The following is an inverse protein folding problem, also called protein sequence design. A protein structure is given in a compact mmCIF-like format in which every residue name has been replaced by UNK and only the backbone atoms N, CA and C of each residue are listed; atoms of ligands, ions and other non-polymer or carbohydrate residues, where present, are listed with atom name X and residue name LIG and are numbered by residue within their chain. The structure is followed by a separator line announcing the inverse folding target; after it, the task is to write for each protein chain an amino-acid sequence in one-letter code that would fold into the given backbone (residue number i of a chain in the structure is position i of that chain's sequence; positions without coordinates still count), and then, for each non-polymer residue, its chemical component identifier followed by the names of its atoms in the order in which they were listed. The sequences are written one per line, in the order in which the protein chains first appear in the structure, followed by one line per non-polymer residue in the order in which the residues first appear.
data_IF_314325075491
#
_entry.id   IF_314325075491
#
_cell.length_a   1.000
_cell.length_b   1.000
_cell.length_c   1.000
_cell.angle_alpha   90.00
_cell.angle_beta   90.00
_cell.angle_gamma   90.00
#
_symmetry.space_group_name_H-M   'P 1'
#
loop_
_entity.id
_entity.type
_entity.pdbx_description
1 polymer ?
#
# COMPACT_ATOMS: atom_id res chain seq x y z
N UNK A 1 -0.18 13.97 7.67
CA UNK A 1 0.71 13.13 7.02
C UNK A 1 2.36 13.01 7.55
N UNK A 2 2.95 14.35 7.82
CA UNK A 2 4.25 13.62 8.71
C UNK A 2 3.85 13.14 9.64
N UNK A 3 3.88 12.96 10.40
CA UNK A 3 3.36 12.02 11.39
C UNK A 3 3.85 10.32 10.98
N UNK A 4 3.31 9.88 9.85
CA UNK A 4 3.30 8.77 9.22
C UNK A 4 4.44 8.65 8.14
N UNK A 5 5.49 9.67 8.32
CA UNK A 5 6.71 9.94 7.72
C UNK A 5 7.50 9.45 9.15
N UNK A 6 7.45 10.41 10.19
CA UNK A 6 8.48 10.13 11.16
C UNK A 6 8.41 8.66 11.57
N UNK A 7 7.16 8.36 11.70
CA UNK A 7 7.10 6.74 12.43
C UNK A 7 8.18 6.20 10.84
N UNK A 8 7.94 5.74 10.33
CA UNK A 8 7.96 4.64 8.88
C UNK A 8 9.84 4.97 9.11
N UNK A 9 10.02 6.13 9.18
CA UNK A 9 11.56 6.48 9.30
C UNK A 9 12.23 6.29 10.55
N UNK A 10 11.43 6.26 11.39
CA UNK A 10 12.31 6.07 13.22
C UNK A 10 12.26 4.33 13.00
N UNK A 11 11.00 3.54 12.35
CA UNK A 11 10.75 2.49 12.42
C UNK A 11 12.15 1.74 11.40
N UNK A 12 12.07 2.51 10.48
CA UNK A 12 13.28 1.76 9.47
C UNK A 12 14.88 1.99 10.31
N UNK A 13 14.85 3.32 11.32
CA UNK A 13 16.14 3.43 11.64
C UNK A 13 17.03 2.31 12.93
N UNK A 14 15.76 1.52 13.40
CA UNK A 14 15.73 0.83 14.25
C UNK A 14 16.45 -0.68 13.88
N UNK A 15 16.54 -0.91 12.45
CA UNK A 15 17.02 -1.73 11.85
C UNK A 15 17.98 -1.85 11.41
N UNK A 16 18.51 -0.86 11.27
CA UNK A 16 19.76 0.21 10.45
C UNK A 16 19.67 0.35 8.87
N UNK A 17 18.13 0.42 9.19
CA UNK A 17 17.20 0.49 7.02
C UNK A 17 17.11 2.19 7.13
N UNK A 18 17.59 2.68 5.69
CA UNK A 18 16.74 3.58 5.52
C UNK A 18 15.58 3.64 4.22
N UNK A 19 14.60 4.54 4.44
CA UNK A 19 13.86 4.74 3.78
C UNK A 19 13.92 5.22 2.43
N UNK A 20 13.67 4.66 1.32
CA UNK A 20 14.28 5.20 0.47
C UNK A 20 13.37 7.08 -0.32
N UNK A 21 14.62 7.73 -0.61
CA UNK A 21 13.78 8.82 -1.36
C UNK A 21 13.20 8.84 -2.52
N UNK A 22 12.22 9.86 -2.98
CA UNK A 22 11.45 10.09 -3.80
C UNK A 22 10.00 9.32 -3.39
N UNK A 23 9.98 7.78 -2.83
CA UNK A 23 8.96 7.08 -2.48
C UNK A 23 7.10 8.21 -1.91
N UNK A 24 6.25 7.74 -2.86
CA UNK A 24 5.28 8.67 -2.49
C UNK A 24 4.21 7.47 -2.04
N UNK A 25 3.06 7.95 -1.00
CA UNK A 25 1.98 7.44 -0.83
C UNK A 25 0.84 8.15 -1.07
N UNK A 26 -0.05 7.93 -1.97
CA UNK A 26 -0.80 8.97 -2.95
C UNK A 26 -2.23 8.43 -2.48
N UNK A 27 -3.46 9.21 -2.18
CA UNK A 27 -4.67 9.02 -2.12
C UNK A 27 -5.19 8.92 -3.18
N UNK A 28 -5.86 7.67 -3.10
CA UNK A 28 -6.34 6.83 -4.63
C UNK A 28 -8.20 7.65 -4.44
N UNK A 29 -8.32 7.84 -5.47
CA UNK A 29 -9.69 8.45 -6.48
C UNK A 29 -10.15 7.41 -7.62
N UNK A 30 -11.68 7.74 -8.02
CA UNK A 30 -11.97 6.82 -8.80
C UNK A 30 -11.27 7.53 -9.95
N UNK A 31 -10.37 6.82 -10.98
CA UNK A 31 -9.77 7.04 -11.81
C UNK A 31 -8.08 7.50 -11.67
N UNK A 32 -8.15 7.87 -10.54
CA UNK A 32 -6.86 8.79 -9.97
C UNK A 32 -6.33 7.75 -9.20
N UNK A 33 -4.82 7.64 -9.67
CA UNK A 33 -4.24 7.04 -8.69
C UNK A 33 -2.75 7.25 -7.71
N UNK A 34 -2.68 8.79 -8.39
CA UNK A 34 -1.74 9.85 -7.38
C UNK A 34 -2.42 11.36 -7.11
N UNK A 35 -3.65 11.05 -6.06
CA UNK A 35 -4.53 12.17 -5.53
C UNK A 35 -3.37 13.24 -4.46
N UNK A 36 -3.47 14.31 -4.57
CA UNK A 36 -3.30 15.42 -4.00
C UNK A 36 -2.73 15.49 -2.50
N UNK A 37 -3.21 14.77 -1.68
CA UNK A 37 -3.11 14.24 -0.95
C UNK A 37 -1.69 13.11 -0.51
N UNK A 38 -0.61 13.41 -0.10
CA UNK A 38 0.19 12.42 -0.38
C UNK A 38 0.94 12.47 0.69
N UNK A 39 1.68 11.29 1.31
CA UNK A 39 2.61 10.95 1.94
C UNK A 39 3.77 10.82 1.79
N UNK A 40 4.90 11.28 1.91
CA UNK A 40 6.29 12.03 1.77
C UNK A 40 6.87 11.08 2.25
N UNK A 41 8.10 9.74 2.17
CA UNK A 41 8.69 8.75 2.97
C UNK A 41 9.77 9.26 3.23
N UNK A 42 10.34 9.91 3.14
CA UNK A 42 11.76 10.92 3.30
C UNK A 42 11.65 12.48 2.47
N UNK A 43 11.90 13.34 3.59
CA UNK A 43 11.52 14.87 3.31
C UNK A 43 13.30 15.03 2.70
N UNK A 44 12.88 15.60 1.45
CA UNK A 44 14.21 16.50 0.69
C UNK A 44 14.26 17.87 0.25
N UNK A 45 15.02 18.38 0.16
CA UNK A 45 14.82 19.97 -0.37
C UNK A 45 14.16 20.17 -1.44
N UNK A 46 14.24 18.76 -2.59
CA UNK A 46 13.52 19.28 -4.15
C UNK A 46 12.24 18.50 -4.31
N UNK A 47 11.35 18.00 -2.96
CA UNK A 47 10.28 17.86 -3.24
C UNK A 47 9.77 18.03 -1.68
N UNK A 48 8.86 18.99 -2.27
CA UNK A 48 7.55 19.47 -0.77
C UNK A 48 6.26 18.87 -1.31
N UNK A 49 5.90 18.29 -0.27
CA UNK A 49 4.43 18.02 -0.10
C UNK A 49 3.26 18.59 1.15
N UNK A 50 2.58 19.16 0.32
CA UNK A 50 1.52 20.12 1.64
C UNK A 50 1.15 19.56 3.01
N UNK A 51 1.21 19.95 3.79
CA UNK A 51 0.78 19.31 5.16
C UNK A 51 -0.87 18.96 4.80
N UNK A 52 -1.06 17.63 5.07
CA UNK A 52 -2.47 16.91 4.80
C UNK A 52 -3.14 16.32 6.05
N UNK A 53 -4.05 16.59 6.42
CA UNK A 53 -5.17 15.63 7.25
C UNK A 53 -5.39 14.70 6.68
N UNK A 54 -5.82 13.30 7.27
CA UNK A 54 -6.92 12.37 6.60
C UNK A 54 -8.01 12.50 6.83
N UNK A 55 -9.09 12.20 6.10
CA UNK A 55 -10.50 12.57 6.18
C UNK A 55 -10.98 10.84 6.41
N UNK A 56 -12.44 10.86 6.95
CA UNK A 56 -13.28 9.70 6.68
C UNK A 56 -13.15 9.37 5.19
N UNK A 57 -13.71 8.02 4.77
CA UNK A 57 -13.81 7.56 3.51
C UNK A 57 -12.71 7.99 2.54
N UNK A 58 -11.44 8.69 3.55
CA UNK A 58 -10.16 8.30 2.01
C UNK A 58 -9.96 7.02 1.33
N UNK A 59 -8.88 7.00 0.26
CA UNK A 59 -8.11 5.41 0.29
C UNK A 59 -6.99 6.44 -0.10
N UNK A 60 -6.15 5.26 0.46
CA UNK A 60 -4.30 5.53 0.34
C UNK A 60 -3.88 3.91 -0.17
N UNK A 61 -2.94 4.25 -1.22
CA UNK A 61 -2.08 3.38 -1.09
C UNK A 61 -0.80 3.59 -0.63
N UNK A 62 -0.66 3.29 0.43
CA UNK A 62 0.68 2.81 1.30
C UNK A 62 1.58 2.26 0.20
N UNK A 63 2.54 3.22 0.30
CA UNK A 63 4.27 2.90 -0.35
C UNK A 63 5.10 2.92 0.82
N UNK A 64 6.33 1.69 1.55
CA UNK A 64 7.34 1.63 1.69
C UNK A 64 8.37 0.89 1.52
N UNK A 65 9.23 1.66 0.97
CA UNK A 65 10.45 0.70 0.56
C UNK A 65 11.56 1.30 1.60
N UNK A 66 12.48 0.62 1.94
CA UNK A 66 13.58 0.35 2.84
C UNK A 66 14.80 -0.10 1.90
N UNK A 67 15.69 0.37 2.08
CA UNK A 67 17.12 -0.34 1.87
C UNK A 67 18.36 -0.48 2.88
N UNK A 68 19.10 -0.63 2.37
CA UNK A 68 20.11 -1.54 3.76
C UNK A 68 21.26 -0.61 3.35
N UNK A 69 21.15 0.49 2.12
CA UNK A 69 22.41 1.19 1.87
C UNK A 69 21.65 2.99 2.09
N UNK A 70 22.24 3.47 1.15
CA UNK A 70 22.04 5.14 1.15
C UNK A 70 20.13 5.52 1.47
N UNK A 71 19.49 4.72 0.88
CA UNK A 71 18.20 5.36 0.80
C UNK A 71 18.13 5.94 -0.25
N UNK A 72 19.00 5.96 -1.55
CA UNK A 72 19.23 7.20 -2.63
C UNK A 72 19.51 6.48 -4.05
N UNK A 73 18.57 5.82 -4.56
CA UNK A 73 18.79 5.07 -5.91
C UNK A 73 18.90 5.45 -7.00
N UNK A 74 19.43 5.07 -7.48
CA UNK A 74 19.77 5.87 -9.02
C UNK A 74 18.85 5.52 -9.89
N UNK A 75 19.23 6.19 -11.35
CA UNK A 75 18.69 5.53 -12.73
C UNK A 75 20.02 5.18 -12.96
N UNK A 76 19.96 4.12 -13.75
CA UNK A 76 21.47 3.74 -14.49
C UNK A 76 21.96 3.50 -15.73
N UNK A 77 20.37 3.12 -16.27
CA UNK A 77 19.87 3.20 -17.67
C UNK A 77 18.54 3.30 -18.23
N UNK A 78 18.07 5.02 -18.90
CA UNK A 78 16.69 5.15 -19.26
C UNK A 78 16.37 4.20 -19.98
N UNK A 79 16.90 3.40 -20.90
CA UNK A 79 16.07 2.37 -21.99
C UNK A 79 15.53 1.44 -20.92
N UNK A 80 15.60 1.00 -19.49
CA UNK A 80 15.08 -0.05 -18.71
C UNK A 80 13.85 0.09 -18.46
N UNK A 81 13.24 1.91 -18.89
CA UNK A 81 12.22 2.72 -18.54
C UNK A 81 11.21 2.09 -19.51
N UNK A 82 10.25 0.85 -18.84
CA UNK A 82 8.76 0.84 -19.72
C UNK A 82 7.79 0.73 -19.10
N UNK A 83 7.66 1.62 -18.38
CA UNK A 83 6.33 1.44 -17.74
C UNK A 83 6.37 3.07 -17.84
N UNK A 84 5.13 3.30 -18.05
CA UNK A 84 4.49 4.91 -18.30
C UNK A 84 3.38 4.98 -18.42
N UNK A 85 2.94 6.43 -17.53
CA UNK A 85 1.34 6.51 -17.55
C UNK A 85 1.22 8.27 -18.17
N UNK A 86 0.06 7.91 -18.64
CA UNK A 86 -0.84 9.09 -19.17
C UNK A 86 -0.86 10.45 -18.18
N UNK A 87 0.16 11.63 -18.92
CA UNK A 87 -0.46 13.09 -18.06
C UNK A 87 -1.73 13.63 -18.77
N UNK A 88 -2.93 13.54 -17.97
CA UNK A 88 -4.42 13.68 -18.69
C UNK A 88 -5.08 15.49 -18.40
N UNK A 89 -3.56 16.06 -17.83
CA UNK A 89 -3.65 17.42 -18.26
C UNK A 89 -2.66 18.36 -18.80
N UNK A 90 -1.66 17.18 -19.72
CA UNK A 90 -1.00 17.65 -20.35
C UNK A 90 -1.64 17.79 -21.97
N UNK A 91 -1.87 18.85 -23.04
CA UNK A 91 -1.93 18.53 -24.70
C UNK A 91 -0.50 19.02 -24.83
N UNK A 92 -0.18 18.24 -26.47
CA UNK A 92 1.00 18.98 -27.13
C UNK A 92 0.38 17.90 -28.48
N UNK A 93 0.26 18.92 -29.36
CA UNK A 93 0.18 18.31 -30.99
C UNK A 93 1.80 17.60 -31.50
N UNK A 94 1.50 16.51 -31.57
CA UNK A 94 2.71 15.36 -31.66
C UNK A 94 2.87 15.97 -33.22
N UNK A 95 4.54 16.01 -33.58
CA UNK A 95 4.94 15.77 -34.89
C UNK A 95 4.74 14.49 -35.99
N UNK A 96 5.40 13.57 -35.05
CA UNK A 96 5.46 12.64 -35.59
C UNK A 96 4.16 11.37 -36.17
N UNK A 97 4.12 11.29 -37.17
CA UNK A 97 3.22 10.09 -37.23
C UNK A 97 3.09 9.15 -36.50
N UNK A 98 4.14 8.24 -36.06
CA UNK A 98 4.28 7.05 -35.16
C UNK A 98 3.69 7.84 -33.66
N UNK A 99 4.37 8.39 -33.14
CA UNK A 99 3.84 8.90 -31.95
C UNK A 99 2.49 9.47 -32.09
N UNK A 100 1.67 9.91 -32.73
CA UNK A 100 0.37 9.86 -32.75
C UNK A 100 -0.37 8.80 -32.87
N UNK A 101 0.13 7.46 -33.77
CA UNK A 101 -0.49 6.51 -33.43
C UNK A 101 -0.60 5.69 -31.83
N UNK A 102 0.49 5.84 -31.82
CA UNK A 102 1.05 5.15 -30.50
C UNK A 102 -0.05 6.04 -29.40
N UNK A 103 -0.05 7.79 -29.08
CA UNK A 103 -0.45 8.25 -28.42
C UNK A 103 -1.99 8.28 -28.70
N UNK A 104 -2.70 7.70 -29.65
CA UNK A 104 -4.09 7.12 -29.87
C UNK A 104 -4.11 5.70 -29.23
N UNK A 105 -3.40 4.46 -29.42
CA UNK A 105 -3.78 3.63 -29.01
C UNK A 105 -3.51 3.64 -27.19
N UNK A 106 -2.49 4.21 -26.83
CA UNK A 106 -2.74 4.53 -25.53
C UNK A 106 -3.60 5.41 -24.79
N UNK A 107 -4.25 6.13 -25.51
CA UNK A 107 -5.60 6.73 -24.80
C UNK A 107 -6.55 5.72 -25.12
N UNK A 108 -6.89 5.01 -25.98
CA UNK A 108 -7.48 4.07 -26.34
C UNK A 108 -7.62 2.71 -25.23
N UNK A 109 -6.52 2.43 -25.08
CA UNK A 109 -6.34 0.86 -24.30
C UNK A 109 -6.01 1.30 -22.32
N UNK A 110 -5.28 2.08 -22.20
CA UNK A 110 -4.70 3.10 -21.00
C UNK A 110 -5.14 4.45 -20.64
N UNK A 111 -6.10 4.67 -20.95
CA UNK A 111 -6.77 5.91 -20.59
C UNK A 111 -6.15 6.99 -19.41
N UNK A 112 -5.91 6.40 -18.38
CA UNK A 112 -5.75 6.68 -17.15
C UNK A 112 -4.29 5.79 -16.03
N UNK A 113 -4.48 4.71 -16.43
CA UNK A 113 -3.77 3.93 -15.82
C UNK A 113 -2.56 3.50 -15.99
N UNK A 114 -1.20 3.46 -15.58
CA UNK A 114 -0.05 2.95 -15.73
C UNK A 114 0.28 1.70 -16.54
N UNK A 115 0.77 1.72 -17.47
CA UNK A 115 0.76 0.78 -18.53
C UNK A 115 2.25 0.48 -19.37
N UNK A 116 2.80 -0.85 -19.02
CA UNK A 116 4.07 -1.64 -20.02
C UNK A 116 3.88 -1.71 -21.72
N UNK A 117 5.18 -0.55 -21.80
CA UNK A 117 5.26 -0.38 -23.41
C UNK A 117 5.15 -2.09 -24.23
N UNK A 118 5.34 -2.89 -23.71
CA UNK A 118 4.87 -4.05 -24.45
C UNK A 118 3.70 -4.59 -24.56
N UNK A 119 3.00 -4.24 -24.19
CA UNK A 119 1.44 -4.15 -24.42
C UNK A 119 1.23 -2.85 -26.10
N UNK A 120 2.21 -2.31 -25.89
CA UNK A 120 2.05 -1.47 -27.30
C UNK A 120 2.38 -2.24 -28.61
N UNK A 121 1.98 -2.23 -29.89
CA UNK A 121 2.57 -2.46 -30.86
C UNK A 121 4.01 -2.52 -30.99
N UNK A 122 4.53 -3.38 -31.25
CA UNK A 122 6.16 -3.81 -31.41
C UNK A 122 6.54 -2.98 -32.03
N UNK A 123 6.47 -2.51 -33.19
CA UNK A 123 7.05 -2.48 -34.29
C UNK A 123 7.59 -1.04 -34.27
N UNK A 124 6.66 -0.36 -33.36
CA UNK A 124 7.21 1.29 -34.07
C UNK A 124 6.98 2.48 -32.38
N UNK A 125 6.30 1.29 -31.15
CA UNK A 125 6.20 1.89 -30.05
C UNK A 125 7.52 2.74 -29.16
N UNK A 126 8.55 2.24 -29.30
CA UNK A 126 10.26 2.62 -28.93
C UNK A 126 9.97 4.29 -29.54
N UNK A 127 10.02 4.55 -30.62
CA UNK A 127 10.38 5.83 -30.97
C UNK A 127 9.51 6.78 -30.73
N UNK A 128 8.25 5.96 -30.78
CA UNK A 128 6.53 7.16 -30.68
C UNK A 128 6.77 7.76 -28.90
N UNK A 129 6.99 6.67 -28.33
CA UNK A 129 7.22 6.92 -26.63
C UNK A 129 8.15 8.01 -26.25
N UNK A 130 9.72 8.10 -26.96
CA UNK A 130 10.62 9.19 -26.90
C UNK A 130 9.42 10.73 -27.18
N UNK A 131 8.62 10.88 -28.50
CA UNK A 131 8.39 12.21 -28.07
C UNK A 131 7.20 12.56 -27.43
N UNK A 132 6.50 11.35 -26.58
CA UNK A 132 5.68 11.49 -25.95
C UNK A 132 5.64 12.29 -24.70
N UNK A 133 7.14 11.54 -23.98
CA UNK A 133 7.93 11.61 -22.73
C UNK A 133 8.40 13.12 -23.24
N UNK A 134 9.16 13.36 -24.01
CA UNK A 134 10.07 14.79 -24.04
C UNK A 134 8.36 16.07 -23.86
N UNK A 135 7.54 15.62 -24.25
CA UNK A 135 6.69 16.54 -24.19
C UNK A 135 5.17 16.59 -22.98
N UNK A 136 6.04 15.61 -22.42
CA UNK A 136 5.30 15.77 -20.61
C UNK A 136 3.75 14.76 -21.00
N UNK A 137 3.91 14.39 -21.96
CA UNK A 137 2.50 13.47 -22.40
C UNK A 137 2.43 12.03 -21.53
N UNK A 138 3.49 11.31 -21.52
CA UNK A 138 3.81 10.64 -20.81
C UNK A 138 4.50 10.68 -19.27
N UNK A 139 4.18 10.21 -18.24
CA UNK A 139 4.82 10.19 -16.92
C UNK A 139 5.84 9.24 -16.97
N UNK A 140 7.28 8.55 -16.90
CA UNK A 140 7.73 7.59 -17.17
C UNK A 140 8.42 7.47 -15.62
N UNK A 141 8.45 5.94 -15.35
CA UNK A 141 8.24 4.92 -13.88
C UNK A 141 9.97 4.26 -14.54
N UNK A 142 10.98 5.04 -13.83
CA UNK A 142 12.14 4.58 -14.35
C UNK A 142 12.37 3.61 -13.53
N UNK A 143 13.29 2.76 -13.66
CA UNK A 143 13.91 1.58 -13.38
C UNK A 143 14.87 1.78 -12.10
N UNK A 144 14.65 2.17 -10.78
CA UNK A 144 15.96 2.72 -10.40
C UNK A 144 16.74 1.71 -9.29
N UNK A 145 17.88 1.63 -8.81
CA UNK A 145 18.93 0.83 -8.76
C UNK A 145 19.69 1.39 -7.02
N UNK A 146 19.54 0.33 -6.30
CA UNK A 146 20.58 1.22 -4.82
C UNK A 146 21.78 0.27 -5.17
N UNK A 147 22.81 0.59 -4.52
CA UNK A 147 24.26 -0.05 -4.72
C UNK A 147 24.87 -1.29 -4.88
N UNK A 148 25.57 -1.93 -5.45
CA UNK A 148 25.70 -3.82 -5.63
C UNK A 148 26.18 -4.07 -4.42
N UNK A 149 25.07 -4.74 -4.02
CA UNK A 149 25.46 -5.70 -2.57
C UNK A 149 24.78 -5.48 -1.33
N UNK A 150 23.74 -3.86 -1.45
CA UNK A 150 22.67 -3.41 -0.71
C UNK A 150 21.29 -4.38 -1.05
N UNK A 151 20.46 -4.27 -0.35
CA UNK A 151 19.10 -4.74 -0.43
C UNK A 151 17.80 -4.12 -0.29
N UNK A 152 16.85 -3.87 -1.21
CA UNK A 152 15.94 -3.22 -0.99
C UNK A 152 14.98 -3.81 -0.75
N UNK A 153 13.81 -3.85 0.54
CA UNK A 153 12.75 -4.59 0.84
C UNK A 153 10.97 -3.21 0.37
N UNK A 154 10.55 -3.83 -0.93
CA UNK A 154 9.41 -3.05 -0.66
C UNK A 154 7.59 -4.04 -0.60
N UNK A 155 7.45 -2.72 0.50
CA UNK A 155 5.81 -3.82 0.16
C UNK A 155 4.73 -2.12 -0.03
N UNK A 156 3.99 -3.01 -0.45
CA UNK A 156 2.87 -1.77 -0.75
C UNK A 156 1.21 -2.21 -0.68
N UNK A 157 0.27 -1.90 0.20
CA UNK A 157 -1.12 -1.87 -0.06
C UNK A 157 -1.74 -0.72 0.18
N UNK A 158 -3.21 -0.85 0.18
CA UNK A 158 -4.37 0.03 -0.24
C UNK A 158 -4.97 0.24 1.27
N UNK A 159 -5.26 0.92 1.87
CA UNK A 159 -5.98 1.41 3.32
C UNK A 159 -7.00 2.32 2.81
N UNK A 160 -8.59 1.75 3.85
CA UNK A 160 -9.67 2.61 4.00
C UNK A 160 -9.55 3.11 4.76
N UNK A 161 -10.09 4.55 4.74
CA UNK A 161 -10.07 5.07 6.03
C UNK A 161 -11.54 4.69 6.40
N UNK A 162 -12.60 4.01 7.17
CA UNK A 162 -13.60 4.13 7.49
C UNK A 162 -13.85 4.82 9.03
N UNK A 163 -15.07 5.05 8.98
CA UNK A 163 -15.09 5.37 10.40
C UNK A 163 -15.23 4.65 11.16
N UNK A 164 -14.52 3.42 11.07
CA UNK A 164 -14.86 2.41 12.57
C UNK A 164 -13.12 2.10 12.64
N UNK A 165 -12.16 2.55 11.60
CA UNK A 165 -10.98 2.70 11.83
C UNK A 165 -10.73 2.50 10.23
N UNK A 166 -9.06 2.07 10.08
CA UNK A 166 -8.62 1.78 8.93
C UNK A 166 -8.52 0.06 8.61
N UNK A 167 -9.26 0.35 7.24
CA UNK A 167 -9.11 -1.59 6.52
C UNK A 167 -7.83 -1.44 5.43
N UNK A 168 -7.30 -2.65 5.66
CA UNK A 168 -6.09 -3.05 4.87
C UNK A 168 -6.57 -3.74 3.89
N UNK A 169 -7.22 -3.60 2.69
CA UNK A 169 -7.72 -4.25 1.88
C UNK A 169 -6.77 -5.14 1.43
N UNK A 170 -5.49 -4.99 0.68
CA UNK A 170 -4.54 -5.74 0.04
C UNK A 170 -3.62 -6.15 1.11
N UNK A 171 -3.62 -7.19 1.05
CA UNK A 171 -2.14 -8.20 1.43
C UNK A 171 -1.80 -9.55 1.08
N UNK A 172 -0.43 -9.37 1.22
CA UNK A 172 0.81 -10.02 0.38
C UNK A 172 1.29 -11.03 1.47
N UNK A 173 1.46 -12.57 1.01
CA UNK A 173 1.83 -13.59 2.40
C UNK A 173 3.36 -12.98 2.96
N UNK A 174 3.55 -12.34 3.85
CA UNK A 174 4.87 -12.04 4.53
C UNK A 174 5.65 -13.28 4.41
N UNK A 175 6.93 -13.17 3.99
CA UNK A 175 8.08 -13.83 3.96
C UNK A 175 8.33 -13.94 5.86
N UNK A 176 8.80 -15.48 5.97
CA UNK A 176 9.30 -16.16 7.40
C UNK A 176 10.63 -15.40 7.56
N UNK A 177 10.45 -14.33 8.11
CA UNK A 177 12.17 -13.56 8.69
C UNK A 177 12.62 -14.15 9.98
N UNK A 178 13.84 -14.06 9.94
CA UNK A 178 14.05 -13.87 11.53
C UNK A 178 15.45 -12.92 11.84
N UNK A 179 14.97 -11.70 12.27
CA UNK A 179 15.14 -10.84 12.76
C UNK A 179 16.46 -10.81 13.24
N UNK A 180 17.54 -10.57 13.14
CA UNK A 180 18.97 -10.17 13.66
C UNK A 180 19.00 -9.29 15.15
N UNK A 181 17.66 -8.49 15.22
CA UNK A 181 17.56 -7.26 15.76
C UNK A 181 16.25 -7.59 16.34
N UNK A 182 16.07 -6.83 17.56
CA UNK A 182 14.73 -6.83 18.65
C UNK A 182 14.99 -5.27 18.71
N UNK A 183 13.41 -4.89 18.26
CA UNK A 183 13.25 -3.03 18.56
C UNK A 183 12.63 -2.88 20.30
N UNK A 184 13.83 -2.54 20.72
CA UNK A 184 13.24 -2.26 21.81
C UNK A 184 12.84 -0.54 22.53
N UNK A 185 12.33 0.38 21.28
CA UNK A 185 12.43 1.25 21.47
C UNK A 185 10.59 1.06 21.80
N UNK A 186 10.09 1.98 23.00
CA UNK A 186 8.86 1.96 23.85
C UNK A 186 7.96 2.65 22.87
N UNK A 187 8.18 3.56 22.26
CA UNK A 187 7.59 3.89 21.37
C UNK A 187 6.67 3.55 20.14
N UNK A 188 7.99 2.56 19.36
CA UNK A 188 7.79 2.05 18.05
C UNK A 188 6.73 0.62 18.93
N UNK A 189 6.97 -0.11 19.90
CA UNK A 189 6.37 -0.97 21.01
C UNK A 189 4.75 -0.60 21.11
N UNK A 190 4.69 0.56 21.84
CA UNK A 190 3.35 1.26 21.37
C UNK A 190 2.65 1.41 20.47
N UNK A 191 2.92 1.82 19.45
CA UNK A 191 2.43 1.99 18.29
C UNK A 191 1.99 0.40 17.03
N UNK A 192 2.98 -0.46 17.45
CA UNK A 192 3.05 -1.92 16.92
C UNK A 192 1.58 -2.50 18.29
N UNK A 193 1.43 -2.08 19.53
CA UNK A 193 0.30 -3.05 19.97
C UNK A 193 -1.07 -2.47 19.81
N UNK A 194 -0.98 -1.24 19.13
CA UNK A 194 -2.30 -0.50 18.54
C UNK A 194 -2.79 -1.37 17.63
N UNK A 195 -4.46 -1.67 17.91
CA UNK A 195 -5.35 -2.29 16.77
C UNK A 195 -5.59 -1.43 15.32
N UNK A 196 -5.31 -1.77 14.21
CA UNK A 196 -5.90 -0.83 13.33
C UNK A 196 -7.05 -0.68 13.38
N UNK A 197 -8.27 -1.59 13.70
CA UNK A 197 -9.46 -1.25 13.94
C UNK A 197 -10.20 -0.94 14.94
N UNK A 198 -10.87 -0.08 15.33
CA UNK A 198 -11.51 0.25 16.59
C UNK A 198 -12.47 -0.70 16.96
N UNK A 199 -12.28 -1.33 17.89
CA UNK A 199 -13.78 -2.84 18.66
C UNK A 199 -14.59 -1.66 18.84
N UNK A 200 -15.66 -1.11 18.14
CA UNK A 200 -16.87 -0.82 18.61
C UNK A 200 -17.20 -1.40 20.27
N UNK A 201 -17.36 -0.96 21.11
CA UNK A 201 -17.41 -1.01 22.64
C UNK A 201 -19.02 -1.68 21.93
N UNK A 202 -19.56 -2.67 22.15
CA UNK A 202 -21.46 -3.24 21.99
C UNK A 202 -22.07 -2.43 22.71
N UNK A 203 -22.79 -1.27 22.40
CA UNK A 203 -23.70 -0.97 23.51
C UNK A 203 -24.86 -2.21 23.81
N UNK A 204 -24.09 -3.01 25.48
CA UNK A 204 -24.82 -3.46 25.97
C UNK A 204 -25.92 -2.91 26.47
N UNK A 205 -26.92 -3.23 25.63
CA UNK A 205 -28.64 -2.99 26.08
C UNK A 205 -28.46 -4.11 27.99
N UNK A 206 -28.47 -3.56 28.77
CA UNK A 206 -28.89 -4.18 29.96
C UNK A 206 -30.27 -4.79 29.81
N UNK A 207 -30.62 -6.07 29.64
CA UNK A 207 -31.89 -6.64 30.03
C UNK A 207 -31.59 -7.37 31.39
N UNK A 208 -32.05 -6.17 32.40
CA UNK A 208 -32.28 -6.60 33.55
C UNK A 208 -33.60 -7.08 33.61
N UNK A 209 -34.18 -8.25 34.52
CA UNK A 209 -35.40 -8.87 34.40
C UNK A 209 -35.42 -10.24 35.03
N UNK A 210 -35.19 -11.05 35.48
CA UNK A 210 -35.93 -10.83 37.18
C UNK A 210 -35.67 -12.08 38.21
N UNK A 211 -35.28 -12.21 39.27
CA UNK A 211 -35.39 -13.43 40.26
C UNK A 211 -36.75 -13.89 39.74
N UNK A 212 -36.82 -15.27 40.31
CA UNK A 212 -37.38 -15.78 41.27
C UNK A 212 -36.85 -17.12 41.55
N UNK A 213 -36.49 -16.96 43.05
CA UNK A 213 -36.15 -18.40 43.35
C UNK A 213 -37.65 -19.71 43.97
N UNK A 214 -37.79 -20.46 43.76
CA UNK A 214 -36.94 -21.31 43.71
C UNK A 214 -37.89 -22.94 43.56
N UNK A 215 -37.04 -24.18 43.48
CA UNK A 215 -38.04 -24.84 44.44
C UNK A 215 -36.97 -26.65 44.31
N UNK A 216 -37.08 -26.99 45.54
CA UNK A 216 -35.52 -28.55 45.31
C UNK A 216 -36.00 -29.49 45.04
N UNK A 217 -35.72 -30.62 44.65
CA UNK A 217 -36.00 -32.07 44.67
C UNK A 217 -34.96 -32.86 43.37
N UNK A 218 -34.32 -33.79 43.63
CA UNK A 218 -33.46 -34.64 44.71
C UNK A 218 -32.77 -35.85 43.73
N UNK A 219 -31.72 -35.94 43.97
CA UNK A 219 -30.99 -37.49 43.73
C UNK A 219 -30.81 -37.75 42.17
N UNK A 220 -29.18 -37.76 42.04
CA UNK A 220 -27.93 -38.74 41.62
C UNK A 220 -28.03 -39.52 42.61
N UNK A 221 -27.33 -41.09 42.29
CA UNK A 221 -26.61 -41.16 41.25
C UNK A 221 -26.32 -42.53 40.54
N UNK A 222 -25.65 -42.21 39.43
CA UNK A 222 -24.86 -43.83 39.13
C UNK A 222 -25.30 -44.83 37.93
N UNK A 223 -24.82 -45.36 36.99
CA UNK A 223 -23.76 -46.51 36.34
C UNK A 223 -24.24 -47.38 35.60
N UNK A 224 -23.46 -48.33 35.08
CA UNK A 224 -23.69 -49.50 34.18
C UNK A 224 -24.42 -49.43 33.39
N UNK A 225 -23.88 -49.47 31.82
CA UNK A 225 -22.98 -50.64 30.98
C UNK A 225 -24.03 -51.38 30.60
N UNK A 226 -23.71 -51.44 28.81
CA UNK A 226 -23.58 -52.74 28.31
C UNK A 226 -25.31 -52.87 27.04
N UNK A 227 -24.68 -53.19 26.09
CA UNK A 227 -25.22 -54.24 24.84
C UNK A 227 -26.70 -53.65 24.46
N UNK A 228 -27.11 -53.93 23.02
CA UNK A 228 -25.99 -54.65 21.86
C UNK A 228 -26.45 -54.25 20.53
N UNK A 229 -26.22 -54.64 19.46
CA UNK A 229 -26.66 -55.40 18.12
C UNK A 229 -27.53 -54.62 17.67
N UNK A 230 -27.43 -54.51 15.96
CA UNK A 230 -28.51 -55.01 14.97
C UNK A 230 -29.39 -54.21 14.38
N UNK A 231 -28.92 -53.99 13.30
CA UNK A 231 -29.60 -54.14 11.67
C UNK A 231 -31.10 -53.22 11.67
N UNK A 232 -31.24 -52.58 10.61
CA UNK A 232 -31.28 -52.54 9.16
C UNK A 232 -31.25 -51.18 8.64
#
# INVERSE_FOLDING_TARGET
NKDVTDAIQKVAAAYDCKIVEGVLSHQLKQFVIDGNKVILSVSNPDTRVDDAEFEENEVYAVDIVASTGEGKPKLLDEKQTTIYKRAVDKNYHLKMKTSRFIFSEINQKFPILPFTARALEEKRARLGLVECVNHDLLQPYPVLHEKPGDYVAHIKFTVLLMPNGSDRITLHPLQKLQPTKTIDDPEIKGWLALGTKTKKKGGGKKKKGKKNEGDKADAEPMDASKTDAAAS
#
